data_IF_691903217044
#
_entry.id   IF_691903217044
#
_cell.length_a   1.000
_cell.length_b   1.000
_cell.length_c   1.000
_cell.angle_alpha   90.00
_cell.angle_beta   90.00
_cell.angle_gamma   90.00
#
_symmetry.space_group_name_H-M   'P 1'
#
loop_
_entity.id
_entity.type
_entity.pdbx_description
1 polymer ?
#
# COMPACT_ATOMS: atom_id res chain seq x y z
N UNK A 1 -14.15 3.14 3.08
CA UNK A 1 -13.21 3.25 2.28
C UNK A 1 -12.73 4.40 1.68
N UNK A 2 -13.99 5.27 1.15
CA UNK A 2 -13.36 7.23 1.42
C UNK A 2 -13.04 7.48 2.78
N UNK A 3 -13.14 9.12 2.51
CA UNK A 3 -12.28 9.81 3.74
C UNK A 3 -13.48 10.27 4.72
N UNK A 4 -14.52 9.57 5.14
CA UNK A 4 -15.51 10.30 6.04
C UNK A 4 -15.03 9.98 7.70
N UNK A 5 -14.78 8.54 7.82
CA UNK A 5 -14.46 8.31 9.24
C UNK A 5 -12.66 8.98 9.42
N UNK A 6 -12.06 8.76 8.10
CA UNK A 6 -10.65 9.54 8.44
C UNK A 6 -10.99 11.44 8.61
N UNK A 7 -12.07 11.78 8.72
CA UNK A 7 -12.46 13.23 8.34
C UNK A 7 -12.85 13.03 10.43
N UNK A 8 -13.99 12.23 10.55
CA UNK A 8 -14.28 11.72 12.06
C UNK A 8 -13.18 11.92 13.00
N UNK A 9 -12.38 11.36 12.92
CA UNK A 9 -11.41 10.61 13.50
C UNK A 9 -10.50 11.95 13.98
N UNK A 10 -9.72 12.88 12.64
CA UNK A 10 -9.10 13.95 12.81
C UNK A 10 -9.77 15.20 13.23
N UNK A 11 -11.23 15.18 13.30
CA UNK A 11 -12.14 16.48 13.53
C UNK A 11 -12.10 16.08 15.35
N UNK A 12 -12.48 14.77 15.51
CA UNK A 12 -12.23 14.39 17.03
C UNK A 12 -11.12 14.85 18.09
N UNK A 13 -9.92 14.32 17.18
CA UNK A 13 -8.63 14.76 17.95
C UNK A 13 -8.58 16.03 18.17
N UNK A 14 -8.24 16.97 17.01
CA UNK A 14 -8.18 18.38 16.76
C UNK A 14 -9.01 18.95 17.92
N UNK A 15 -10.46 18.63 17.91
CA UNK A 15 -11.23 19.79 18.77
C UNK A 15 -11.02 19.01 20.01
N UNK A 16 -10.62 17.65 20.55
CA UNK A 16 -10.35 17.31 21.69
C UNK A 16 -8.84 18.21 22.57
N UNK A 17 -8.15 18.43 21.37
CA UNK A 17 -6.62 19.58 21.38
C UNK A 17 -5.55 18.21 21.78
N UNK A 18 -6.07 16.72 21.48
CA UNK A 18 -5.15 15.80 21.72
C UNK A 18 -3.86 16.29 20.61
N UNK A 19 -4.20 16.36 19.79
CA UNK A 19 -2.92 16.54 18.67
C UNK A 19 -2.45 17.50 19.23
N UNK A 20 -0.47 17.01 18.60
CA UNK A 20 0.56 18.34 18.80
C UNK A 20 0.28 18.96 17.44
N UNK A 21 0.84 20.31 17.69
CA UNK A 21 1.70 21.25 16.41
C UNK A 21 2.31 20.66 15.53
N UNK A 22 2.31 20.81 14.61
CA UNK A 22 2.62 19.84 13.03
C UNK A 22 2.54 18.32 13.05
N UNK A 23 1.39 18.19 13.90
CA UNK A 23 0.68 16.80 13.72
C UNK A 23 0.70 16.17 12.09
N UNK A 24 1.11 15.35 11.61
CA UNK A 24 0.78 14.60 10.41
C UNK A 24 -0.10 13.56 10.21
N UNK A 25 -1.60 14.04 9.43
CA UNK A 25 -2.30 12.54 9.19
C UNK A 25 -1.96 12.06 7.82
N UNK A 26 -1.68 10.77 7.28
CA UNK A 26 -1.12 10.20 5.78
C UNK A 26 -1.76 8.88 5.94
N UNK A 27 -3.02 9.00 5.51
CA UNK A 27 -4.09 7.50 4.84
C UNK A 27 -3.51 6.96 3.39
N UNK A 28 -3.31 5.96 3.63
CA UNK A 28 -2.80 4.92 2.82
C UNK A 28 -3.91 4.37 1.11
N UNK A 29 -3.47 5.04 -0.01
CA UNK A 29 -3.99 4.37 -0.98
C UNK A 29 -2.79 3.76 -1.91
N UNK A 30 -3.72 3.39 -3.34
CA UNK A 30 -3.36 2.35 -4.17
C UNK A 30 -4.17 3.15 -5.52
N UNK A 31 -2.56 3.24 -6.91
CA UNK A 31 -3.51 3.19 -7.78
C UNK A 31 -3.29 2.62 -8.75
N UNK A 32 -2.09 1.74 -8.95
CA UNK A 32 -1.84 1.15 -9.40
C UNK A 32 -1.70 0.81 -11.27
N UNK A 33 -1.50 -0.22 -12.10
CA UNK A 33 -1.13 -0.08 -12.67
C UNK A 33 -1.92 -0.20 -14.10
N UNK A 34 -1.92 0.19 -15.44
CA UNK A 34 -3.43 0.20 -16.31
C UNK A 34 -4.18 -1.41 -16.29
N UNK A 35 -3.48 -2.32 -16.29
CA UNK A 35 -3.77 -3.67 -16.47
C UNK A 35 -4.78 -3.76 -15.10
N UNK A 36 -4.98 -2.66 -13.74
CA UNK A 36 -5.56 -3.02 -12.64
C UNK A 36 -6.42 -2.01 -12.60
N UNK A 37 -6.55 -0.67 -13.87
CA UNK A 37 -7.62 0.13 -13.79
C UNK A 37 -9.01 -0.06 -13.52
N UNK A 38 -9.85 -0.96 -14.59
CA UNK A 38 -10.58 -1.69 -14.99
C UNK A 38 -11.25 -1.89 -13.29
N UNK A 39 -10.67 -2.47 -12.06
CA UNK A 39 -11.18 -2.60 -10.53
C UNK A 39 -10.59 -1.74 -9.59
N UNK A 40 -10.01 -0.83 -9.99
CA UNK A 40 -9.17 0.18 -8.91
C UNK A 40 -9.21 1.15 -9.22
N UNK A 41 -9.36 1.71 -10.26
CA UNK A 41 -9.17 3.10 -10.72
C UNK A 41 -10.68 3.41 -11.30
N UNK A 42 -11.29 2.66 -12.42
CA UNK A 42 -12.71 2.91 -12.66
C UNK A 42 -13.59 2.36 -11.99
N UNK A 43 -13.72 1.66 -11.03
CA UNK A 43 -14.83 1.13 -10.27
C UNK A 43 -15.53 1.38 -9.08
N UNK A 44 -16.20 1.04 -8.10
CA UNK A 44 -16.44 1.61 -6.96
C UNK A 44 -15.54 1.88 -6.13
N UNK A 45 -14.47 1.22 -5.60
CA UNK A 45 -13.25 1.84 -4.84
C UNK A 45 -12.76 2.59 -5.26
N UNK A 46 -12.66 2.81 -6.92
CA UNK A 46 -11.86 4.27 -7.35
C UNK A 46 -12.62 5.51 -6.76
N UNK A 47 -13.97 5.49 -7.19
CA UNK A 47 -15.07 6.46 -6.52
C UNK A 47 -14.64 7.26 -4.99
N UNK A 48 -14.54 5.69 -4.11
CA UNK A 48 -14.14 6.09 -2.48
C UNK A 48 -12.75 6.66 -2.28
N UNK A 49 -11.64 6.44 -3.51
CA UNK A 49 -10.37 6.44 -3.21
C UNK A 49 -10.25 8.37 -3.23
N UNK A 50 -11.04 8.66 -5.03
CA UNK A 50 -11.50 10.00 -5.02
C UNK A 50 -11.76 10.80 -3.88
N UNK A 51 -13.29 10.08 -3.44
CA UNK A 51 -13.19 10.95 -2.41
C UNK A 51 -12.19 11.07 -0.97
N UNK A 52 -11.40 9.96 -1.00
CA UNK A 52 -10.37 9.99 0.21
C UNK A 52 -9.43 10.95 0.01
N UNK A 53 -9.42 11.34 -1.25
CA UNK A 53 -8.35 12.63 -1.84
C UNK A 53 -8.70 13.51 -1.87
N UNK A 54 -10.26 14.44 -2.09
CA UNK A 54 -10.72 15.51 -2.25
C UNK A 54 -10.69 15.51 0.11
N UNK A 55 -11.11 14.38 0.90
CA UNK A 55 -11.48 14.92 2.11
C UNK A 55 -9.88 14.69 2.81
N UNK A 56 -8.79 14.31 2.21
CA UNK A 56 -7.68 14.49 2.71
C UNK A 56 -7.09 15.98 2.40
N UNK A 57 -7.14 16.66 1.64
CA UNK A 57 -6.87 17.99 0.98
C UNK A 57 -7.77 18.59 2.03
N UNK A 58 -9.16 18.39 2.50
CA UNK A 58 -10.06 19.21 3.44
C UNK A 58 -9.49 18.88 4.90
N UNK A 59 -8.90 18.27 4.98
CA UNK A 59 -7.76 17.90 6.50
C UNK A 59 -7.12 18.69 6.37
N UNK A 60 -5.56 18.72 5.69
CA UNK A 60 -4.63 19.38 5.39
C UNK A 60 -5.12 20.69 5.59
N UNK A 61 -5.80 21.50 4.67
CA UNK A 61 -6.29 22.97 5.29
C UNK A 61 -6.63 23.29 6.78
N UNK A 62 -6.98 22.49 7.57
CA UNK A 62 -7.72 22.43 8.88
C UNK A 62 -6.28 22.56 9.26
N UNK A 63 -5.79 21.63 8.96
CA UNK A 63 -4.57 21.25 10.29
C UNK A 63 -3.59 22.01 10.07
N UNK A 64 -3.26 22.65 8.95
CA UNK A 64 -2.53 23.77 8.70
C UNK A 64 -2.89 25.07 9.24
N UNK A 65 -4.06 25.17 9.56
CA UNK A 65 -4.75 26.73 9.92
C UNK A 65 -4.91 26.74 11.42
N UNK A 66 -5.04 25.27 11.84
CA UNK A 66 -5.39 25.55 13.43
C UNK A 66 -3.67 24.99 14.56
N UNK A 67 -2.99 24.00 13.55
CA UNK A 67 -1.37 23.72 14.54
C UNK A 67 -0.51 23.63 13.53
N UNK A 68 -0.28 24.49 12.59
CA UNK A 68 0.47 23.99 11.90
C UNK A 68 0.96 22.70 11.15
N UNK A 69 -0.52 21.71 11.14
CA UNK A 69 0.02 20.57 11.21
C UNK A 69 -0.58 20.21 9.32
N UNK A 70 -0.53 18.89 8.94
CA UNK A 70 -0.35 18.56 7.00
C UNK A 70 -1.19 17.21 7.14
N UNK A 71 -2.10 17.12 5.95
CA UNK A 71 -2.50 15.94 5.92
C UNK A 71 -1.86 15.72 4.43
N UNK A 72 -1.56 14.59 4.23
CA UNK A 72 -0.86 13.82 2.50
C UNK A 72 -1.63 12.28 2.46
N UNK A 73 -1.52 11.94 1.50
CA UNK A 73 -1.89 10.53 0.71
C UNK A 73 -0.77 9.95 0.61
N UNK A 74 -0.46 8.89 1.21
CA UNK A 74 0.44 8.23 0.77
C UNK A 74 0.01 6.98 -0.55
N UNK A 75 0.41 7.18 -1.77
CA UNK A 75 0.17 6.05 -2.77
C UNK A 75 1.40 5.11 -2.97
N UNK A 76 0.82 3.85 -1.85
CA UNK A 76 1.83 2.83 -1.65
C UNK A 76 2.16 1.96 -3.05
N UNK A 77 3.26 1.27 -3.21
CA UNK A 77 2.71 -0.21 -3.93
C UNK A 77 2.14 -1.23 -3.71
N UNK A 78 1.83 -2.06 -4.20
CA UNK A 78 1.42 -3.50 -4.49
C UNK A 78 1.88 -4.39 -3.17
N UNK A 79 1.10 -4.74 -2.55
CA UNK A 79 1.91 -5.88 -1.24
C UNK A 79 0.61 -7.02 -1.09
N UNK A 80 1.40 -7.75 -0.61
CA UNK A 80 0.33 -9.10 -0.04
C UNK A 80 -0.25 -8.58 1.30
N UNK A 81 -1.50 -8.32 1.33
CA UNK A 81 -2.00 -8.07 2.41
C UNK A 81 -3.92 -8.95 2.42
N UNK A 82 -4.33 -9.54 3.74
CA UNK A 82 -5.44 -10.24 3.45
C UNK A 82 -6.87 -9.44 2.37
N UNK A 83 -6.45 -8.16 2.55
CA UNK A 83 -7.33 -7.52 1.62
C UNK A 83 -7.24 -7.26 0.21
N UNK A 84 -6.06 -7.11 -0.23
CA UNK A 84 -5.16 -7.10 -1.57
C UNK A 84 -5.52 -8.91 -2.41
N UNK A 85 -5.76 -10.20 -1.37
CA UNK A 85 -5.54 -11.45 -1.70
C UNK A 85 -7.03 -11.22 -2.46
N UNK A 86 -7.93 -10.60 -1.68
CA UNK A 86 -9.24 -11.19 -2.13
C UNK A 86 -9.61 -10.18 -3.19
N UNK A 87 -8.93 -9.08 -3.72
CA UNK A 87 -9.15 -8.42 -4.99
C UNK A 87 -8.45 -9.45 -6.62
N UNK A 88 -9.80 -9.57 -7.14
CA UNK A 88 -9.34 -10.31 -8.54
C UNK A 88 -8.52 -9.59 -9.17
N UNK A 89 -7.64 -10.91 -9.91
CA UNK A 89 -6.76 -10.39 -10.60
C UNK A 89 -5.15 -9.61 -9.79
N UNK A 90 -5.49 -8.97 -8.72
CA UNK A 90 -4.17 -8.78 -8.09
C UNK A 90 -3.53 -9.77 -7.40
N UNK A 91 -3.20 -11.20 -7.63
CA UNK A 91 -2.90 -12.50 -7.08
C UNK A 91 -1.50 -12.48 -8.18
N UNK A 92 -2.40 -12.57 -9.56
CA UNK A 92 -1.56 -12.75 -10.74
C UNK A 92 -0.62 -11.17 -10.84
N UNK A 93 -1.16 -10.11 -10.77
CA UNK A 93 -0.19 -9.10 -10.51
C UNK A 93 0.95 -9.07 -10.26
N UNK A 94 0.95 -9.30 -9.06
CA UNK A 94 1.69 -9.01 -7.53
C UNK A 94 2.93 -10.22 -7.65
N UNK A 95 2.26 -11.37 -8.39
CA UNK A 95 3.59 -12.80 -8.43
C UNK A 95 4.19 -12.31 -9.84
N UNK A 96 3.94 -11.50 -10.45
CA UNK A 96 4.58 -10.84 -12.21
C UNK A 96 5.77 -9.68 -10.84
N UNK A 97 5.24 -8.94 -10.62
CA UNK A 97 5.69 -7.24 -9.96
C UNK A 97 6.88 -7.86 -8.90
N UNK A 98 6.71 -9.07 -8.39
CA UNK A 98 7.38 -9.16 -7.10
C UNK A 98 8.92 -10.00 -8.02
N UNK A 99 8.47 -10.87 -8.80
CA UNK A 99 9.38 -11.42 -9.57
C UNK A 99 10.51 -10.33 -10.16
N UNK A 100 9.60 -9.46 -11.03
CA UNK A 100 10.28 -8.28 -11.80
C UNK A 100 11.39 -7.19 -10.88
N UNK A 101 10.69 -7.01 -9.91
CA UNK A 101 11.46 -5.84 -8.80
C UNK A 101 12.48 -6.47 -7.99
N UNK A 102 12.37 -8.01 -7.61
CA UNK A 102 13.61 -9.18 -6.85
C UNK A 102 14.54 -8.96 -8.47
N UNK A 103 14.50 -9.04 -9.67
CA UNK A 103 15.42 -9.10 -10.20
C UNK A 103 16.26 -7.73 -10.35
N UNK A 104 15.43 -6.66 -10.03
CA UNK A 104 16.11 -5.46 -10.04
C UNK A 104 16.77 -5.13 -8.76
N UNK A 105 16.60 -5.76 -7.54
CA UNK A 105 16.69 -5.41 -6.46
C UNK A 105 16.15 -3.93 -5.80
N UNK A 106 14.92 -3.78 -6.07
CA UNK A 106 13.72 -2.80 -5.86
C UNK A 106 12.59 -3.38 -5.01
N UNK A 107 12.13 -4.41 -5.29
CA UNK A 107 11.34 -5.09 -4.35
C UNK A 107 11.48 -4.56 -2.92
N UNK A 108 10.11 -4.11 -2.25
CA UNK A 108 9.75 -3.97 -0.78
C UNK A 108 8.44 -4.68 -0.42
N UNK A 109 9.07 -4.62 0.85
CA UNK A 109 7.49 -5.81 1.80
C UNK A 109 7.55 -4.89 2.26
N UNK A 110 5.66 -4.31 2.97
CA UNK A 110 5.05 -3.69 3.79
C UNK A 110 5.93 -2.88 4.55
N UNK A 111 6.57 -3.62 5.62
CA UNK A 111 7.48 -3.18 6.37
C UNK A 111 8.77 -2.33 5.98
N UNK A 112 9.48 -2.46 4.84
CA UNK A 112 10.28 -1.72 4.01
C UNK A 112 9.71 -0.07 3.59
N UNK A 113 8.30 -0.58 2.76
CA UNK A 113 7.99 0.71 2.25
C UNK A 113 7.63 1.23 3.55
N UNK A 114 6.62 1.23 5.06
CA UNK A 114 6.94 2.00 6.27
C UNK A 114 8.20 2.88 6.45
N UNK A 115 8.67 2.08 6.83
CA UNK A 115 9.82 2.63 6.59
C UNK A 115 10.92 4.01 6.02
N UNK A 116 10.79 3.36 5.05
CA UNK A 116 10.57 4.55 3.78
C UNK A 116 9.81 5.78 3.77
N UNK A 117 8.38 5.30 4.11
CA UNK A 117 7.68 6.62 4.10
C UNK A 117 7.66 7.55 5.35
N UNK A 118 8.44 6.68 6.70
CA UNK A 118 8.80 7.87 7.93
C UNK A 118 10.08 8.45 7.49
N UNK A 119 11.46 7.37 6.59
CA UNK A 119 12.46 7.98 6.99
C UNK A 119 13.35 9.04 5.74
N UNK A 120 11.90 8.59 4.88
CA UNK A 120 12.48 9.83 3.49
C UNK A 120 11.25 10.94 3.41
N UNK A 121 10.05 10.62 3.66
CA UNK A 121 9.22 11.71 3.11
C UNK A 121 8.41 12.12 5.07
N UNK A 122 8.18 11.61 5.95
CA UNK A 122 7.31 12.10 6.82
C UNK A 122 8.06 12.35 8.38
N UNK A 123 9.04 11.78 8.64
CA UNK A 123 9.68 11.72 9.77
C UNK A 123 10.14 13.17 10.13
N UNK A 124 10.54 13.35 11.27
CA UNK A 124 11.23 14.91 11.71
C UNK A 124 12.26 15.26 10.53
N UNK A 125 12.09 16.63 10.58
CA UNK A 125 13.28 17.28 9.64
C UNK A 125 13.09 17.11 8.14
N UNK A 126 11.86 16.11 7.52
CA UNK A 126 11.29 15.65 6.28
C UNK A 126 10.26 16.12 5.71
N UNK A 127 10.78 16.96 4.86
CA UNK A 127 9.50 17.39 4.20
C UNK A 127 9.14 16.54 2.58
N UNK A 128 7.92 15.90 2.30
CA UNK A 128 7.92 15.17 1.89
C UNK A 128 7.88 15.78 0.15
N UNK A 129 8.44 15.10 -1.05
CA UNK A 129 8.19 15.33 -2.67
C UNK A 129 7.01 15.12 -2.74
N UNK A 130 6.06 15.59 -3.16
CA UNK A 130 4.32 15.79 -4.11
C UNK A 130 4.19 15.57 -5.14
N UNK A 131 3.79 14.64 -5.77
CA UNK A 131 3.25 14.43 -7.31
C UNK A 131 2.09 16.11 -7.15
N UNK A 132 1.70 16.46 -8.67
CA UNK A 132 0.79 17.59 -8.86
C UNK A 132 -0.46 17.67 -8.17
N UNK A 133 -0.51 16.19 -7.62
CA UNK A 133 -2.08 16.01 -6.46
C UNK A 133 -1.98 16.30 -5.13
N UNK A 134 -0.47 16.48 -4.81
CA UNK A 134 -0.33 16.43 -3.43
C UNK A 134 0.02 15.25 -2.50
N UNK A 135 0.31 14.42 -3.36
CA UNK A 135 0.13 12.69 -2.79
C UNK A 135 1.79 12.29 -2.51
N UNK A 136 1.90 11.84 -1.71
CA UNK A 136 3.50 10.74 -1.57
C UNK A 136 3.35 9.67 -2.74
N UNK A 137 4.13 9.05 -3.35
CA UNK A 137 4.36 8.29 -4.54
C UNK A 137 5.38 7.10 -3.81
N UNK A 138 4.89 6.28 -2.70
CA UNK A 138 5.64 5.06 -2.73
C UNK A 138 5.54 3.81 -3.46
N UNK A 139 4.50 4.40 -4.55
CA UNK A 139 4.57 3.01 -5.68
C UNK A 139 5.57 3.60 -6.22
N UNK A 140 6.69 4.90 -6.62
CA UNK A 140 7.53 4.44 -7.50
C UNK A 140 8.42 4.39 -7.89
N UNK A 141 8.65 2.81 -6.92
CA UNK A 141 9.48 1.56 -7.88
C UNK A 141 8.78 0.86 -8.07
N UNK A 142 7.38 0.68 -8.01
CA UNK A 142 6.50 -0.54 -8.58
C UNK A 142 6.51 0.03 -10.72
N UNK A 143 6.11 1.32 -10.35
CA UNK A 143 5.65 2.58 -11.72
C UNK A 143 6.59 2.65 -12.66
N UNK A 144 7.94 1.89 -12.10
CA UNK A 144 9.35 2.56 -13.51
C UNK A 144 9.15 2.06 -14.56
N UNK A 145 9.05 2.73 -15.89
CA UNK A 145 8.88 2.29 -17.17
C UNK A 145 9.13 0.55 -17.69
N UNK A 146 10.57 0.38 -17.08
CA UNK A 146 11.41 -0.75 -17.24
C UNK A 146 10.58 -1.78 -16.24
N UNK A 147 9.91 -1.75 -15.13
CA UNK A 147 8.84 -2.80 -15.07
C UNK A 147 7.58 -2.79 -15.23
N UNK A 148 6.81 -1.49 -15.49
CA UNK A 148 5.76 -1.79 -16.06
C UNK A 148 5.46 -2.54 -17.61
N UNK A 149 6.49 -1.79 -18.74
CA UNK A 149 6.99 -2.42 -19.94
C UNK A 149 6.58 -3.99 -19.68
N UNK A 150 7.25 -4.29 -18.68
CA UNK A 150 7.79 -6.11 -18.71
C UNK A 150 6.22 -6.39 -18.55
N UNK A 151 5.94 -6.34 -17.33
CA UNK A 151 4.22 -6.49 -17.13
C UNK A 151 3.48 -6.30 -18.44
N UNK A 152 3.44 -5.70 -18.96
CA UNK A 152 2.73 -5.40 -19.78
C UNK A 152 2.50 -5.95 -21.16
N UNK A 153 3.78 -6.38 -21.23
CA UNK A 153 4.34 -7.79 -22.24
C UNK A 153 4.24 -8.85 -21.54
N UNK A 154 4.89 -9.30 -20.53
CA UNK A 154 3.83 -10.87 -19.57
C UNK A 154 2.58 -11.13 -19.62
N UNK A 155 1.96 -9.89 -19.47
CA UNK A 155 0.29 -10.18 -19.24
C UNK A 155 -0.29 -10.59 -20.19
N UNK A 156 -0.67 -10.58 -21.24
CA UNK A 156 -1.44 -11.14 -21.88
C UNK A 156 -0.65 -12.73 -23.00
N UNK A 157 0.45 -12.90 -22.60
CA UNK A 157 1.15 -14.70 -22.15
C UNK A 157 0.51 -15.47 -21.60
N UNK A 158 0.34 -14.55 -20.18
CA UNK A 158 0.40 -15.32 -18.91
C UNK A 158 -1.06 -16.15 -19.18
N UNK A 159 -0.84 -17.78 -19.32
CA UNK A 159 -1.85 -18.76 -18.87
C UNK A 159 -1.41 -19.78 -17.91
N UNK A 160 -2.10 -20.59 -17.73
CA UNK A 160 -2.80 -21.57 -16.45
C UNK A 160 -1.34 -22.39 -16.48
N UNK A 161 -0.65 -22.96 -17.46
CA UNK A 161 0.88 -24.02 -18.07
C UNK A 161 1.61 -22.88 -17.44
N UNK A 162 1.67 -21.98 -17.81
CA UNK A 162 2.97 -21.09 -17.78
C UNK A 162 3.57 -20.13 -16.55
N UNK A 163 2.18 -19.53 -15.90
CA UNK A 163 1.82 -19.07 -14.51
C UNK A 163 2.82 -18.82 -13.73
N UNK A 164 3.02 -20.24 -13.64
CA UNK A 164 4.35 -20.30 -12.85
C UNK A 164 5.87 -20.16 -12.69
N UNK A 165 6.19 -20.50 -14.13
CA UNK A 165 7.19 -20.10 -14.30
C UNK A 165 7.36 -18.26 -15.00
N UNK A 166 6.46 -17.78 -15.16
CA UNK A 166 6.30 -16.34 -15.69
C UNK A 166 6.59 -15.81 -14.56
N UNK A 167 5.99 -16.20 -13.19
CA UNK A 167 5.65 -15.45 -12.31
C UNK A 167 6.17 -15.86 -11.05
N UNK A 168 6.48 -14.89 -10.07
CA UNK A 168 7.15 -15.65 -8.69
C UNK A 168 5.75 -15.91 -7.37
N UNK A 169 5.07 -16.95 -8.39
CA UNK A 169 3.75 -17.21 -7.39
C UNK A 169 3.91 -17.78 -6.42
N UNK A 170 5.26 -18.59 -6.12
CA UNK A 170 5.89 -19.48 -4.62
C UNK A 170 5.91 -18.60 -3.18
N UNK A 171 6.56 -17.17 -4.13
CA UNK A 171 7.15 -16.39 -2.99
C UNK A 171 5.67 -15.69 -2.51
N UNK A 172 4.43 -15.17 -4.13
CA UNK A 172 3.40 -15.12 -3.39
C UNK A 172 2.55 -15.66 -2.55
N UNK A 173 2.69 -16.89 -2.66
CA UNK A 173 2.04 -18.26 -2.12
C UNK A 173 2.36 -18.14 -0.13
N UNK A 174 3.72 -18.30 0.05
CA UNK A 174 4.36 -18.27 1.04
C UNK A 174 4.26 -16.81 1.55
N UNK A 175 4.38 -15.75 1.14
CA UNK A 175 4.00 -14.15 1.56
C UNK A 175 2.38 -14.40 2.11
N UNK A 176 1.69 -14.82 1.64
CA UNK A 176 -0.10 -14.98 1.74
C UNK A 176 -0.02 -15.69 3.24
N UNK A 177 0.45 -17.04 2.87
CA UNK A 177 0.83 -18.12 4.20
C UNK A 177 1.87 -17.56 5.97
N UNK A 178 2.27 -16.20 5.66
CA UNK A 178 3.28 -15.96 6.53
C UNK A 178 2.29 -14.86 7.08
N UNK A 179 1.25 -14.03 6.53
CA UNK A 179 0.02 -13.20 7.25
C UNK A 179 -0.89 -13.52 8.14
N UNK A 180 -0.87 -15.22 7.79
CA UNK A 180 -1.51 -15.96 8.94
C UNK A 180 -0.46 -17.30 10.12
N UNK A 181 0.58 -16.99 9.82
CA UNK A 181 1.58 -17.59 10.71
C UNK A 181 2.16 -19.01 10.49
N UNK A 182 2.41 -19.12 9.17
CA UNK A 182 2.30 -20.22 8.48
C UNK A 182 4.14 -19.89 7.67
N UNK A 183 4.69 -20.91 7.38
CA UNK A 183 5.79 -21.00 6.48
C UNK A 183 6.61 -19.58 6.87
N UNK A 184 6.97 -19.62 8.11
CA UNK A 184 7.76 -18.49 8.84
C UNK A 184 9.12 -19.35 9.27
N UNK A 185 10.02 -18.52 8.88
CA UNK A 185 11.29 -19.51 9.37
C UNK A 185 11.69 -19.16 10.49
N UNK A 186 12.39 -20.40 11.53
CA UNK A 186 12.71 -21.04 12.57
C UNK A 186 11.25 -21.12 13.62
N UNK A 187 10.25 -21.57 12.75
CA UNK A 187 9.39 -22.05 13.82
C UNK A 187 8.99 -23.59 13.79
N UNK A 188 8.63 -24.14 14.53
CA UNK A 188 8.43 -25.80 14.36
C UNK A 188 7.53 -26.00 14.89
N UNK A 189 6.86 -26.61 13.50
CA UNK A 189 5.00 -26.58 13.29
C UNK A 189 4.58 -27.67 13.49
N UNK A 190 5.60 -28.75 14.02
CA UNK A 190 5.28 -30.08 14.37
C UNK A 190 4.93 -29.51 16.22
N UNK A 191 5.33 -28.97 16.80
CA UNK A 191 4.83 -28.79 18.03
C UNK A 191 3.96 -28.39 18.67
N UNK A 192 3.23 -28.70 19.43
CA UNK A 192 1.76 -28.02 19.62
C UNK A 192 1.74 -26.56 20.19
N UNK A 193 0.50 -25.82 20.19
CA UNK A 193 0.53 -24.56 20.60
C UNK A 193 -0.41 -24.26 21.63
N UNK A 194 -0.45 -23.86 22.49
CA UNK A 194 -1.40 -23.06 23.42
C UNK A 194 -2.69 -22.24 22.44
N UNK A 195 -3.78 -22.57 22.31
CA UNK A 195 -5.02 -21.94 21.84
C UNK A 195 -5.29 -21.00 22.67
N UNK A 196 -5.16 -20.39 24.10
CA UNK A 196 -5.96 -19.55 24.56
C UNK A 196 -4.13 -19.02 25.15
N UNK A 197 -4.16 -17.63 24.38
CA UNK A 197 -3.71 -16.64 24.65
C UNK A 197 -4.12 -15.32 24.75
N UNK A 198 -3.81 -15.01 26.48
CA UNK A 198 -4.17 -13.56 26.50
C UNK A 198 -4.03 -12.04 25.79
N UNK A 199 -5.04 -11.62 25.43
CA UNK A 199 -5.13 -10.55 24.46
C UNK A 199 -4.62 -9.05 24.94
#
# INVERSE_FOLDING_TARGET
MGGDDLNLWTDALLNAGVLAEGARVVPFSYIGPEVTYPIYRNGTIGRAKEHLEATTAAIHLRLQSKIDGAAYISVNKAVITQASAAIPVVPLYISLLYKLMKERNVHEAPIHQMVRLLTDHIGPGQTPALDEKGRIRLDDREMVDAIQNEIDRLWPMVNTDNFRSLSDYDAYKKGFRQLFGFEVDGIDYDKPVELETEV
#
